data_IF_376111240376
#
_entry.id   IF_376111240376
#
_cell.length_a   1.000
_cell.length_b   1.000
_cell.length_c   1.000
_cell.angle_alpha   90.00
_cell.angle_beta   90.00
_cell.angle_gamma   90.00
#
_symmetry.space_group_name_H-M   'P 1'
#
loop_
_entity.id
_entity.type
_entity.pdbx_description
1 polymer ?
#
# COMPACT_ATOMS: atom_id res chain seq x y z
N UNK A 1 -16.56 10.27 -2.79
CA UNK A 1 -15.91 9.82 -3.60
C UNK A 1 -14.52 9.41 -3.52
N UNK A 2 -14.20 7.92 -3.56
CA UNK A 2 -12.79 7.72 -3.45
C UNK A 2 -11.94 8.45 -4.64
N UNK A 3 -10.91 8.50 -4.39
CA UNK A 3 -9.94 8.89 -5.71
C UNK A 3 -9.25 7.68 -5.95
N UNK A 4 -8.65 7.22 -7.53
CA UNK A 4 -8.26 6.94 -8.20
C UNK A 4 -7.28 7.39 -9.23
N UNK A 5 -6.18 7.45 -8.63
CA UNK A 5 -4.84 8.07 -9.44
C UNK A 5 -4.92 7.17 -10.82
N UNK A 6 -4.56 8.07 -11.74
CA UNK A 6 -4.58 7.15 -12.98
C UNK A 6 -2.81 6.51 -13.01
N UNK A 7 -1.89 7.47 -12.47
CA UNK A 7 -0.63 7.02 -12.66
C UNK A 7 -0.25 5.84 -11.66
N UNK A 8 -1.18 5.11 -10.67
CA UNK A 8 -0.95 4.04 -10.16
C UNK A 8 -1.34 2.70 -10.27
N UNK A 9 -0.57 1.79 -9.70
CA UNK A 9 -0.86 0.41 -10.11
C UNK A 9 -1.64 0.17 -8.65
N UNK A 10 -2.61 -1.12 -8.70
CA UNK A 10 -3.75 -1.40 -7.67
C UNK A 10 -3.51 -2.64 -7.72
N UNK A 11 -3.88 -2.93 -6.48
CA UNK A 11 -4.13 -4.41 -5.92
C UNK A 11 -5.83 -4.86 -5.69
N UNK A 12 -6.39 -6.09 -5.56
CA UNK A 12 -7.90 -6.40 -5.16
C UNK A 12 -7.71 -6.38 -3.79
N UNK A 13 -6.69 -6.04 -2.82
CA UNK A 13 -6.86 -5.99 -1.81
C UNK A 13 -6.18 -4.62 -1.48
N UNK A 14 -6.91 -3.68 -1.48
CA UNK A 14 -6.96 -1.85 -1.84
C UNK A 14 -5.59 -1.64 -1.81
N UNK A 15 -4.49 -2.00 -1.71
CA UNK A 15 -3.24 -0.84 -1.75
C UNK A 15 -2.60 -0.17 -3.39
N UNK A 16 -2.25 0.75 -3.04
CA UNK A 16 -1.47 1.06 -5.02
C UNK A 16 -0.66 0.86 -4.36
N UNK A 17 0.24 0.97 -5.93
CA UNK A 17 2.03 0.72 -6.34
C UNK A 17 2.20 1.96 -6.90
N UNK A 18 3.38 2.54 -6.37
CA UNK A 18 3.59 3.44 -7.98
C UNK A 18 5.50 3.15 -8.12
N UNK A 19 4.66 3.37 -9.77
CA UNK A 19 6.42 1.83 -10.18
C UNK A 19 7.16 2.89 -10.52
N UNK A 20 8.92 3.10 -9.85
CA UNK A 20 9.92 3.42 -10.47
C UNK A 20 10.87 2.65 -10.80
N UNK A 21 11.01 2.40 -12.47
CA UNK A 21 11.87 1.60 -12.43
C UNK A 21 11.91 -0.16 -12.13
N UNK A 22 12.46 -0.37 -10.89
CA UNK A 22 13.09 -1.73 -10.49
C UNK A 22 12.51 -1.73 -9.57
N UNK A 23 11.82 -0.29 -8.74
CA UNK A 23 11.29 -0.36 -7.50
C UNK A 23 9.80 0.16 -7.61
N UNK A 24 9.15 -0.08 -6.22
CA UNK A 24 7.77 0.33 -5.68
C UNK A 24 7.37 0.87 -4.58
N UNK A 25 6.67 2.04 -4.59
CA UNK A 25 5.89 2.51 -3.28
C UNK A 25 4.69 1.86 -3.58
N UNK A 26 3.92 1.67 -1.74
CA UNK A 26 3.15 1.05 -1.62
C UNK A 26 2.50 1.64 -0.84
N UNK A 27 1.40 1.57 -0.69
CA UNK A 27 0.51 2.82 0.14
C UNK A 27 -0.83 2.04 -0.13
N UNK A 28 -1.99 2.42 1.05
CA UNK A 28 -3.50 1.52 0.98
C UNK A 28 -3.99 2.87 0.00
N UNK A 29 -5.20 2.50 -0.43
CA UNK A 29 -6.01 3.77 -1.24
C UNK A 29 -6.61 4.01 -0.25
N UNK A 30 -7.62 5.35 -0.90
CA UNK A 30 -8.52 6.57 -0.46
C UNK A 30 -9.64 5.33 -0.17
N UNK A 31 -10.46 4.62 -0.70
CA UNK A 31 -11.11 3.39 -0.58
C UNK A 31 -10.93 3.08 0.47
N UNK A 32 -9.90 2.57 0.97
CA UNK A 32 -9.19 1.56 1.66
C UNK A 32 -9.15 2.20 3.06
N UNK A 33 -8.90 3.40 3.14
CA UNK A 33 -8.72 4.40 4.50
C UNK A 33 -10.09 4.83 5.23
N UNK A 34 -11.17 5.27 4.13
CA UNK A 34 -12.69 4.94 4.19
C UNK A 34 -12.97 4.54 4.25
N UNK A 35 -13.05 2.95 4.33
CA UNK A 35 -13.34 2.18 4.99
C UNK A 35 -12.69 1.54 6.23
N UNK A 36 -11.65 1.80 6.77
CA UNK A 36 -10.97 1.56 7.96
C UNK A 36 -11.23 2.83 8.77
N UNK A 37 -11.53 3.61 8.55
CA UNK A 37 -11.60 4.93 9.59
C UNK A 37 -10.12 5.74 10.04
N UNK A 38 -10.84 5.81 11.13
CA UNK A 38 -9.48 6.72 11.54
C UNK A 38 -8.46 5.60 11.83
N UNK A 39 -6.96 5.70 11.53
CA UNK A 39 -5.69 5.14 11.45
C UNK A 39 -5.26 5.21 13.04
N UNK A 40 -4.85 4.42 13.97
CA UNK A 40 -4.28 4.90 15.39
C UNK A 40 -3.21 4.20 15.34
N UNK A 41 -2.52 3.13 14.48
CA UNK A 41 -0.98 2.28 14.80
C UNK A 41 -0.95 1.34 13.47
N UNK A 42 -0.01 1.35 13.12
CA UNK A 42 0.89 0.80 11.50
C UNK A 42 1.97 -0.04 11.74
N UNK A 43 1.90 -1.20 11.58
CA UNK A 43 2.96 -2.23 11.82
C UNK A 43 4.11 -2.28 10.89
N UNK A 44 5.23 -1.71 10.64
CA UNK A 44 5.86 -2.13 9.50
C UNK A 44 6.79 -3.24 9.27
N UNK A 45 7.24 -3.18 8.05
CA UNK A 45 8.40 -4.83 8.28
C UNK A 45 9.43 -3.79 8.21
N UNK A 46 11.04 -4.36 8.80
CA UNK A 46 11.86 -3.99 8.70
C UNK A 46 12.29 -3.36 7.50
N UNK A 47 13.49 -2.72 7.05
CA UNK A 47 14.26 -2.52 5.55
C UNK A 47 15.16 -3.94 5.78
N UNK A 48 15.37 -4.42 4.49
CA UNK A 48 16.04 -5.25 4.13
C UNK A 48 14.87 -6.67 4.21
N UNK A 49 13.79 -6.99 4.78
CA UNK A 49 12.69 -7.88 4.63
C UNK A 49 12.57 -8.23 3.26
N UNK A 50 12.40 -9.60 3.00
CA UNK A 50 11.57 -10.10 1.71
C UNK A 50 10.46 -10.68 2.32
N UNK A 51 9.66 -9.93 1.26
CA UNK A 51 8.45 -10.85 0.85
C UNK A 51 8.17 -11.14 -0.38
N UNK A 52 7.13 -12.31 -0.41
CA UNK A 52 6.43 -12.69 -1.26
C UNK A 52 5.16 -11.78 -1.96
N UNK A 53 4.86 -11.87 -3.45
CA UNK A 53 3.66 -11.57 -3.54
C UNK A 53 2.11 -12.18 -2.68
N UNK A 54 1.81 -11.75 -2.27
CA UNK A 54 0.22 -12.35 -1.35
C UNK A 54 0.68 -12.33 -0.10
N UNK A 55 1.78 -12.07 0.42
CA UNK A 55 2.33 -12.34 2.08
C UNK A 55 1.63 -11.01 2.66
N UNK A 56 1.44 -11.00 3.56
CA UNK A 56 1.01 -10.15 4.78
C UNK A 56 2.57 -9.49 5.04
N UNK A 57 2.99 -8.42 4.86
CA UNK A 57 3.87 -7.22 5.52
C UNK A 57 3.78 -7.03 6.34
N UNK A 58 2.77 -6.57 6.92
CA UNK A 58 2.37 -5.48 8.27
C UNK A 58 0.99 -5.66 8.12
N UNK A 59 0.59 -4.27 9.29
CA UNK A 59 -0.91 -4.22 9.52
C UNK A 59 -1.21 -2.83 10.07
N UNK A 60 -2.33 -2.65 9.81
CA UNK A 60 -3.06 -1.04 9.84
C UNK A 60 -4.21 -0.96 11.26
N UNK A 61 -4.40 -0.47 11.93
CA UNK A 61 -5.42 -0.60 13.39
C UNK A 61 -6.15 1.01 13.03
N UNK A 62 -7.10 0.54 13.16
CA UNK A 62 -8.26 1.83 13.07
C UNK A 62 -8.75 1.67 14.43
N UNK A 63 -9.44 2.69 14.75
CA UNK A 63 -10.44 2.35 15.97
C UNK A 63 -11.66 1.44 15.58
N UNK A 64 -11.50 0.97 14.73
CA UNK A 64 -12.86 -0.13 14.16
C UNK A 64 -12.15 -1.43 13.91
N UNK A 65 -11.21 -1.59 13.21
CA UNK A 65 -10.66 -2.85 12.99
C UNK A 65 -9.19 -2.57 13.03
N UNK A 66 -8.69 -3.92 12.72
CA UNK A 66 -7.04 -4.31 12.11
C UNK A 66 -7.53 -4.88 11.06
N UNK A 67 -6.18 -4.08 9.76
CA UNK A 67 -6.20 -5.26 8.73
C UNK A 67 -5.04 -5.54 8.54
N UNK A 68 -4.53 -6.12 7.78
CA UNK A 68 -3.56 -6.72 7.21
C UNK A 68 -3.13 -6.08 6.06
N UNK A 69 -1.52 -5.75 5.40
CA UNK A 69 -1.09 -5.11 4.10
C UNK A 69 -0.58 -6.17 3.49
N UNK A 70 -1.21 -6.69 2.40
CA UNK A 70 -0.80 -7.61 1.69
C UNK A 70 0.90 -7.37 0.78
N UNK A 71 1.57 -8.26 0.33
CA UNK A 71 2.52 -7.37 -0.66
C UNK A 71 2.26 -7.41 -2.04
N UNK A 72 2.60 -6.57 -3.18
CA UNK A 72 1.34 -6.26 -4.57
C UNK A 72 2.73 -7.30 -5.25
N UNK A 73 3.85 -7.36 -4.58
CA UNK A 73 4.56 -7.74 -5.53
C UNK A 73 5.45 -8.99 -4.67
N UNK A 74 6.94 -9.78 -5.00
CA UNK A 74 7.97 -10.18 -4.38
C UNK A 74 8.93 -9.26 -4.48
N UNK A 75 9.83 -9.24 -3.54
CA UNK A 75 10.69 -8.45 -3.33
C UNK A 75 11.26 -8.13 -2.21
N UNK A 76 12.29 -7.47 -1.58
CA UNK A 76 12.94 -6.97 -0.90
C UNK A 76 12.66 -5.10 -0.29
N UNK A 77 11.72 -4.74 0.96
CA UNK A 77 11.75 -3.48 1.59
C UNK A 77 13.08 -3.02 1.79
N UNK A 78 12.63 -1.92 0.99
CA UNK A 78 14.27 -1.19 0.80
C UNK A 78 13.96 0.16 1.59
N UNK A 79 12.63 0.34 1.81
CA UNK A 79 12.43 1.98 2.55
C UNK A 79 11.35 1.60 3.66
N UNK A 80 10.90 1.86 4.69
CA UNK A 80 9.70 2.24 5.39
C UNK A 80 9.46 4.16 5.78
N UNK A 81 7.89 4.11 6.11
CA UNK A 81 7.84 5.62 6.34
C UNK A 81 7.38 5.45 7.68
N UNK A 82 8.92 5.91 8.28
CA UNK A 82 8.64 6.02 10.03
C UNK A 82 7.78 7.46 10.28
N UNK A 83 7.49 8.06 9.65
CA UNK A 83 6.48 9.03 9.94
C UNK A 83 4.97 8.70 10.28
N UNK A 84 4.80 7.19 10.09
CA UNK A 84 3.54 6.43 10.52
C UNK A 84 3.61 5.71 12.03
N UNK A 85 5.03 5.78 12.41
CA UNK A 85 5.11 5.77 13.89
C UNK A 85 4.56 6.79 14.77
N UNK A 86 4.61 8.05 14.64
CA UNK A 86 4.36 9.11 15.18
C UNK A 86 2.87 9.59 14.65
N UNK A 87 3.12 9.59 13.67
CA UNK A 87 1.49 10.13 12.69
C UNK A 87 0.83 9.44 11.88
N UNK A 88 0.67 8.35 12.88
CA UNK A 88 -0.46 7.22 11.24
C UNK A 88 -1.80 7.58 10.37
N UNK A 89 -2.27 8.93 11.25
CA UNK A 89 -3.30 9.58 10.62
C UNK A 89 -3.21 10.18 9.19
N UNK A 90 -1.65 9.60 8.73
CA UNK A 90 -1.11 10.54 7.06
C UNK A 90 -1.81 9.36 6.29
N UNK A 91 -2.06 8.20 6.78
CA UNK A 91 -2.97 7.12 5.93
C UNK A 91 -4.20 8.09 5.50
N UNK A 92 -5.29 8.54 6.69
CA UNK A 92 -6.49 9.15 6.62
C UNK A 92 -6.27 9.88 5.80
N UNK A 93 -5.62 11.50 5.90
CA UNK A 93 -4.99 12.21 5.46
C UNK A 93 -4.33 12.89 3.99
N UNK A 94 -3.90 11.79 3.72
CA UNK A 94 -2.88 11.99 2.59
C UNK A 94 -2.32 10.41 2.00
N UNK A 95 -3.23 9.67 1.64
CA UNK A 95 -2.71 8.33 1.54
C UNK A 95 -1.98 8.02 0.29
N UNK A 96 -1.91 8.65 -0.74
CA UNK A 96 -0.99 8.44 -1.89
C UNK A 96 -0.24 9.88 -1.68
N UNK A 97 0.25 10.07 -0.81
CA UNK A 97 1.39 11.21 -0.80
C UNK A 97 2.18 10.77 0.56
N UNK A 98 1.80 11.61 1.54
CA UNK A 98 2.91 11.60 2.95
C UNK A 98 2.35 10.19 4.01
N UNK A 99 1.27 9.67 3.14
CA UNK A 99 0.41 8.53 3.89
C UNK A 99 1.29 6.97 3.07
N UNK A 100 2.22 6.96 2.60
CA UNK A 100 2.90 5.75 2.08
C UNK A 100 3.30 4.88 3.03
N UNK A 101 3.87 3.56 3.07
CA UNK A 101 4.15 2.81 3.79
C UNK A 101 5.25 2.05 3.85
N UNK A 102 5.69 1.79 2.43
CA UNK A 102 7.01 1.01 2.34
C UNK A 102 7.32 1.21 0.75
N UNK A 103 8.71 0.95 0.42
CA UNK A 103 9.31 1.05 -1.17
C UNK A 103 10.03 -0.52 -0.73
N UNK A 104 9.45 -1.08 -2.16
CA UNK A 104 10.29 -2.25 -2.39
C UNK A 104 10.87 -2.84 -3.46
N UNK A 105 12.06 -3.30 -3.92
CA UNK A 105 12.85 -3.50 -4.72
C UNK A 105 12.38 -4.88 -5.74
N UNK A 106 11.49 -4.89 -6.43
CA UNK A 106 10.70 -5.50 -7.18
C UNK A 106 11.55 -6.99 -7.76
N UNK A 107 11.62 -8.40 -7.43
CA UNK A 107 12.39 -9.07 -7.66
C UNK A 107 12.02 -9.35 -9.37
N UNK A 108 11.00 -9.77 -9.37
CA UNK A 108 10.45 -10.27 -10.47
C UNK A 108 9.16 -9.29 -11.49
N UNK A 109 9.82 -8.03 -12.08
CA UNK A 109 9.01 -6.92 -12.68
C UNK A 109 7.95 -7.61 -13.83
N UNK A 110 7.94 -8.38 -13.71
CA UNK A 110 6.87 -9.33 -14.78
C UNK A 110 5.44 -9.47 -13.86
N UNK A 111 5.19 -9.41 -12.39
CA UNK A 111 4.46 -9.27 -11.38
C UNK A 111 3.59 -7.92 -11.28
N UNK A 112 4.05 -6.87 -11.93
CA UNK A 112 3.61 -5.50 -12.25
C UNK A 112 2.58 -5.43 -13.36
N UNK A 113 2.91 -6.49 -14.25
CA UNK A 113 1.48 -6.62 -14.95
C UNK A 113 0.20 -7.67 -14.57
N UNK A 114 0.46 -7.61 -13.41
CA UNK A 114 -0.63 -8.30 -12.80
C UNK A 114 -1.53 -7.57 -11.74
N UNK A 115 -0.99 -6.68 -11.80
CA UNK A 115 -1.60 -5.33 -11.02
C UNK A 115 -3.24 -4.58 -11.91
N UNK A 116 -3.75 -4.17 -10.75
CA UNK A 116 -4.66 -3.68 -11.78
C UNK A 116 -4.34 -2.15 -12.58
N UNK A 117 -4.55 -1.54 -13.29
CA UNK A 117 -4.81 -0.08 -13.06
C UNK A 117 -6.02 0.58 -12.85
N UNK A 118 -6.11 1.73 -12.98
CA UNK A 118 -7.17 2.29 -12.33
C UNK A 118 -8.34 2.30 -12.52
N UNK A 119 -8.80 1.96 -14.51
CA UNK A 119 -9.85 1.69 -14.73
C UNK A 119 -10.46 0.33 -14.32
N UNK A 120 -9.48 -0.76 -13.45
CA UNK A 120 -9.61 -1.60 -13.47
C UNK A 120 -10.30 -1.83 -12.09
N UNK A 121 -9.43 -1.19 -11.09
CA UNK A 121 -9.60 -1.01 -9.76
C UNK A 121 -10.61 -0.02 -9.23
N UNK A 122 -11.19 1.08 -10.16
CA UNK A 122 -12.37 1.59 -9.87
C UNK A 122 -13.37 0.94 -10.24
N UNK A 123 -13.62 0.20 -10.89
CA UNK A 123 -14.74 -0.82 -11.46
C UNK A 123 -14.78 -2.04 -10.26
N UNK A 124 -13.47 -2.33 -9.76
CA UNK A 124 -13.43 -3.23 -8.44
C UNK A 124 -14.48 -2.11 -7.06
N UNK A 125 -14.13 -1.47 -7.06
CA UNK A 125 -14.05 -0.51 -5.50
C UNK A 125 -15.09 -0.10 -5.83
N UNK A 126 -15.88 0.54 -7.21
CA UNK A 126 -17.34 0.71 -6.72
C UNK A 126 -18.64 0.29 -5.92
#
# INVERSE_FOLDING_TARGET
MADVPDDLKYTAEHEWAKVGGTTIRVGVTDYAQEALGDVVYVSLPEVGAKIGQGDAFGEVESTKSVSDLYAPVTGTVTARNDELESRPELINSDPYGEGWIVEIEVADTTQLDSLLDAGAYGTLSA
#
